data_IF_668083534788
#
_entry.id   IF_668083534788
#
_cell.length_a   1.000
_cell.length_b   1.000
_cell.length_c   1.000
_cell.angle_alpha   90.00
_cell.angle_beta   90.00
_cell.angle_gamma   90.00
#
_symmetry.space_group_name_H-M   'P 1'
#
loop_
_entity.id
_entity.type
_entity.pdbx_description
1 polymer ?
#
# COMPACT_ATOMS: atom_id res chain seq x y z
N UNK A 1 -8.68 7.93 27.33
CA UNK A 1 -9.03 7.79 26.67
C UNK A 1 -7.57 7.28 26.00
N UNK A 2 -7.40 6.33 24.79
CA UNK A 2 -6.41 5.54 24.15
C UNK A 2 -6.45 6.61 22.41
N UNK A 3 -5.54 6.43 21.96
CA UNK A 3 -4.86 6.41 20.28
C UNK A 3 -4.71 5.63 19.68
N UNK A 4 -4.92 5.82 18.11
CA UNK A 4 -4.44 4.52 17.50
C UNK A 4 -4.30 5.00 16.59
N UNK A 5 -2.66 5.11 15.96
CA UNK A 5 -2.34 5.80 14.95
C UNK A 5 -1.43 4.80 14.01
N UNK A 6 -1.27 5.11 12.96
CA UNK A 6 -0.52 3.86 11.76
C UNK A 6 0.16 4.68 10.79
N UNK A 7 0.63 4.13 10.04
CA UNK A 7 1.21 4.57 8.79
C UNK A 7 0.61 3.65 7.97
N UNK A 8 0.11 4.10 6.16
CA UNK A 8 0.40 2.98 5.07
C UNK A 8 1.82 2.88 4.04
N UNK A 9 2.14 1.81 4.03
CA UNK A 9 3.02 2.15 3.34
C UNK A 9 2.37 0.55 1.65
N UNK A 10 3.30 1.74 0.78
CA UNK A 10 3.30 0.88 -0.38
C UNK A 10 4.29 -0.38 -1.37
N UNK A 11 4.33 -0.94 -1.06
CA UNK A 11 5.49 -2.36 -1.73
C UNK A 11 5.17 -2.58 -3.44
N UNK A 12 5.15 -1.84 -4.32
CA UNK A 12 4.72 -1.59 -5.41
C UNK A 12 5.68 -0.91 -6.96
N UNK A 13 6.65 -0.87 -6.34
CA UNK A 13 8.66 0.00 -7.17
C UNK A 13 7.69 1.25 -7.65
N UNK A 14 7.54 2.05 -6.56
CA UNK A 14 7.39 3.55 -6.71
C UNK A 14 6.19 4.17 -8.08
N UNK A 15 5.06 2.66 -7.73
CA UNK A 15 3.90 2.80 -9.00
C UNK A 15 3.93 2.70 -9.77
N UNK A 16 5.00 1.79 -10.63
CA UNK A 16 5.50 1.74 -11.57
C UNK A 16 4.58 1.26 -12.55
N UNK A 17 3.45 0.86 -12.24
CA UNK A 17 2.50 0.19 -12.98
C UNK A 17 0.82 1.51 -13.00
N UNK A 18 1.06 2.36 -12.14
CA UNK A 18 0.61 3.30 -12.12
C UNK A 18 -1.18 3.07 -11.43
N UNK A 19 -1.30 2.01 -10.79
CA UNK A 19 -2.28 1.49 -10.42
C UNK A 19 -2.75 1.61 -8.92
N UNK A 20 -1.92 2.75 -8.14
CA UNK A 20 -1.85 2.82 -7.18
C UNK A 20 -3.33 3.95 -7.04
N UNK A 21 -4.17 3.38 -6.25
CA UNK A 21 -5.62 4.82 -5.81
C UNK A 21 -4.87 5.59 -5.33
N UNK A 22 -5.98 6.97 -5.60
CA UNK A 22 -5.84 8.46 -4.91
C UNK A 22 -5.81 7.84 -3.72
N UNK A 23 -6.60 7.00 -2.55
CA UNK A 23 -6.72 6.83 -1.62
C UNK A 23 -7.43 5.72 -1.23
N UNK A 24 -6.99 5.33 0.56
CA UNK A 24 -7.46 3.94 0.63
C UNK A 24 -8.74 4.53 1.75
N UNK A 25 -9.52 3.55 2.30
CA UNK A 25 -10.05 3.73 3.53
C UNK A 25 -9.77 2.31 4.62
N UNK A 26 -8.95 2.83 6.04
CA UNK A 26 -8.84 2.68 6.63
C UNK A 26 -10.06 2.18 7.70
N UNK A 27 -10.23 1.37 8.72
CA UNK A 27 -11.30 0.63 9.26
C UNK A 27 -10.68 0.56 10.77
N UNK A 28 -11.53 1.50 11.73
CA UNK A 28 -11.31 0.97 13.13
C UNK A 28 -11.82 0.07 13.38
N UNK A 29 -11.35 -1.18 14.26
CA UNK A 29 -12.75 -2.50 14.63
C UNK A 29 -12.07 -1.90 16.89
N UNK A 30 -13.31 -1.90 17.23
CA UNK A 30 -13.43 -2.25 18.59
C UNK A 30 -14.08 -3.48 18.91
N UNK A 31 -12.72 -4.35 19.53
CA UNK A 31 -13.56 -5.80 19.84
C UNK A 31 -14.10 -6.70 18.65
N UNK A 32 -13.43 -6.50 17.40
CA UNK A 32 -13.86 -6.91 15.86
C UNK A 32 -15.06 -6.16 15.65
N UNK A 33 -15.73 -5.46 16.05
CA UNK A 33 -17.09 -4.96 14.72
C UNK A 33 -15.94 -3.08 15.00
N UNK A 34 -16.12 -3.03 14.01
CA UNK A 34 -16.13 -1.59 12.70
C UNK A 34 -17.11 -0.46 13.56
N UNK A 35 -16.10 0.69 14.18
CA UNK A 35 -16.38 1.77 14.41
C UNK A 35 -16.43 2.54 14.50
N UNK A 36 -15.18 2.88 13.02
CA UNK A 36 -15.10 4.13 12.81
C UNK A 36 -14.43 3.53 11.39
N UNK A 37 -14.25 4.75 10.28
CA UNK A 37 -13.09 4.66 9.39
C UNK A 37 -12.42 5.52 8.92
N UNK A 38 -11.72 5.95 8.28
CA UNK A 38 -10.89 7.04 7.94
C UNK A 38 -10.36 7.37 6.31
N UNK A 39 -10.68 7.74 5.40
CA UNK A 39 -9.78 7.83 4.29
C UNK A 39 -8.67 8.80 4.21
N UNK A 40 -7.50 7.90 3.87
CA UNK A 40 -5.75 8.19 3.72
C UNK A 40 -5.46 8.28 2.22
N UNK A 41 -4.96 8.89 2.19
CA UNK A 41 -4.15 9.70 0.62
C UNK A 41 -2.75 10.20 0.66
N UNK A 42 -2.22 10.92 -0.21
CA UNK A 42 -1.15 11.03 -0.06
C UNK A 42 -0.96 12.41 0.41
N UNK A 43 -1.76 13.54 0.68
CA UNK A 43 -1.89 14.50 1.36
C UNK A 43 -1.74 14.41 2.87
N UNK A 44 -2.24 12.88 3.10
CA UNK A 44 -2.37 12.91 4.77
C UNK A 44 -1.09 12.12 4.73
N UNK A 45 0.06 12.36 3.77
CA UNK A 45 1.14 11.50 3.69
C UNK A 45 1.51 10.05 4.24
N UNK A 46 -0.06 9.28 3.38
CA UNK A 46 -0.12 8.22 4.11
C UNK A 46 -0.24 7.77 5.75
N UNK A 47 -0.42 8.74 6.58
CA UNK A 47 -0.76 8.50 7.69
C UNK A 47 -1.96 8.63 8.51
N UNK A 48 -2.43 8.24 9.50
CA UNK A 48 -3.66 7.86 10.30
C UNK A 48 -4.22 7.98 11.69
N UNK A 49 -4.61 8.36 12.44
CA UNK A 49 -5.14 8.34 13.34
C UNK A 49 -6.63 8.66 13.80
N UNK A 50 -6.90 7.67 14.43
CA UNK A 50 -7.95 7.49 15.37
C UNK A 50 -7.79 8.02 17.09
N UNK A 51 -8.47 9.57 17.19
CA UNK A 51 -8.13 9.94 18.39
C UNK A 51 -9.51 9.75 19.59
N UNK A 52 -8.91 9.85 20.79
CA UNK A 52 -10.15 10.26 21.67
C UNK A 52 -11.18 8.56 22.06
N UNK A 53 -10.59 7.63 21.98
CA UNK A 53 -10.98 6.39 22.08
C UNK A 53 -11.54 5.96 23.15
N UNK A 54 -12.79 5.08 23.41
CA UNK A 54 -12.48 4.42 25.01
C UNK A 54 -11.57 3.51 25.10
N UNK A 55 -11.40 3.46 26.35
CA UNK A 55 -10.08 2.21 26.96
C UNK A 55 -11.05 1.36 27.45
N UNK A 56 -12.11 1.30 27.86
CA UNK A 56 -12.81 0.28 28.25
C UNK A 56 -14.79 0.45 27.74
N UNK A 57 -14.99 -0.71 27.65
CA UNK A 57 -16.62 -0.27 27.84
C UNK A 57 -16.93 -1.33 28.62
N UNK A 58 -18.17 -0.71 29.39
CA UNK A 58 -18.97 -2.11 30.52
C UNK A 58 -17.36 -2.64 31.39
N UNK A 59 -16.93 -2.09 32.09
CA UNK A 59 -15.71 -2.54 32.53
C UNK A 59 -14.90 -3.41 31.74
N UNK A 60 -14.78 -3.58 30.67
CA UNK A 60 -13.99 -4.31 29.60
C UNK A 60 -13.08 -3.82 28.89
N UNK A 61 -11.87 -4.11 28.81
CA UNK A 61 -10.73 -3.37 28.27
C UNK A 61 -11.26 -4.19 26.62
N UNK A 62 -11.10 -2.55 25.54
CA UNK A 62 -11.44 -2.71 24.26
C UNK A 62 -10.01 -3.12 23.63
N UNK A 63 -10.14 -3.92 22.74
CA UNK A 63 -8.90 -4.24 22.05
C UNK A 63 -9.40 -3.95 20.64
N UNK A 64 -8.37 -3.01 20.00
CA UNK A 64 -8.85 -2.13 18.52
C UNK A 64 -7.81 -3.00 17.63
N UNK A 65 -8.43 -2.79 16.31
CA UNK A 65 -7.72 -3.45 15.72
C UNK A 65 -8.08 -2.53 13.78
N UNK A 66 -7.21 -2.59 13.46
CA UNK A 66 -7.61 -1.89 12.17
C UNK A 66 -7.44 -2.82 11.21
N UNK A 67 -8.44 -2.41 9.67
CA UNK A 67 -8.99 -3.36 8.42
C UNK A 67 -8.28 -2.18 7.94
N UNK A 68 -7.91 -3.00 6.67
CA UNK A 68 -8.49 -2.10 5.06
C UNK A 68 -9.11 -2.47 4.17
N UNK A 69 -9.90 -1.85 3.17
CA UNK A 69 -10.89 -2.36 2.27
C UNK A 69 -10.22 -2.71 1.11
N UNK A 70 -10.47 -3.41 0.76
CA UNK A 70 -9.75 -4.54 -0.63
C UNK A 70 -9.42 -2.97 -1.72
N UNK A 71 -8.27 -3.09 -1.54
CA UNK A 71 -7.79 -2.25 -2.82
C UNK A 71 -7.31 -2.94 -3.82
N UNK A 72 -8.10 -3.26 -5.25
CA UNK A 72 -7.42 -3.72 -6.76
C UNK A 72 -6.56 -3.65 -6.97
N UNK A 73 -5.79 -5.11 -7.04
CA UNK A 73 -4.03 -4.77 -7.50
C UNK A 73 -3.12 -5.55 -6.66
N UNK A 74 -3.72 -5.24 -5.41
CA UNK A 74 -2.78 -4.87 -4.25
C UNK A 74 -3.23 -6.51 -2.83
N UNK A 75 -2.08 -7.20 -2.16
CA UNK A 75 -2.34 -7.92 -1.07
C UNK A 75 -2.03 -6.90 -0.18
N UNK A 76 -3.08 -7.02 0.74
CA UNK A 76 -2.59 -6.10 1.91
C UNK A 76 -2.33 -6.85 3.23
N UNK A 77 -1.40 -6.24 4.08
CA UNK A 77 -1.00 -6.60 5.37
C UNK A 77 -1.37 -5.96 6.22
N UNK A 78 -1.16 -5.88 7.87
CA UNK A 78 -1.34 -5.19 8.86
C UNK A 78 -0.55 -5.79 9.68
N UNK A 79 0.41 -4.72 10.51
CA UNK A 79 1.07 -5.40 11.23
C UNK A 79 0.78 -3.99 12.71
N UNK A 80 0.48 -4.76 13.94
CA UNK A 80 0.00 -3.71 14.98
C UNK A 80 -0.89 -2.86 14.27
N UNK A 81 -0.73 -1.84 14.37
CA UNK A 81 -1.14 -0.56 13.22
C UNK A 81 -0.83 0.15 11.60
N UNK A 82 0.06 -0.09 11.53
CA UNK A 82 0.89 -0.37 9.88
C UNK A 82 -0.13 -1.62 8.69
N UNK A 83 -0.42 -0.44 8.26
CA UNK A 83 -1.05 -1.27 6.84
C UNK A 83 -0.14 -1.37 5.22
N UNK A 84 0.22 -2.41 4.85
CA UNK A 84 1.56 -2.32 3.70
C UNK A 84 0.57 -2.91 2.95
N UNK A 85 0.57 -2.19 1.63
CA UNK A 85 -0.20 -3.23 0.33
C UNK A 85 1.32 -3.31 -0.44
N UNK A 86 1.09 -4.48 -1.21
CA UNK A 86 2.19 -5.47 -1.67
C UNK A 86 1.31 -5.19 -3.15
N UNK A 87 1.98 -5.35 -4.16
CA UNK A 87 1.80 -5.26 -5.65
C UNK A 87 3.06 -5.72 -6.49
N UNK A 88 2.59 -7.07 -7.27
CA UNK A 88 4.11 -7.60 -7.44
C UNK A 88 3.83 -6.75 -9.43
N UNK A 89 5.01 -6.34 -9.70
CA UNK A 89 4.66 -5.15 -11.20
C UNK A 89 4.53 -6.56 -12.35
N UNK A 90 4.04 -5.89 -13.23
CA UNK A 90 3.77 -6.98 -14.39
C UNK A 90 5.31 -6.88 -14.71
N UNK A 91 5.64 -7.76 -15.11
CA UNK A 91 7.05 -8.35 -16.16
C UNK A 91 7.03 -8.26 -17.33
N UNK A 92 7.52 -6.57 -17.75
CA UNK A 92 7.65 -6.59 -19.39
C UNK A 92 8.63 -7.55 -19.87
N UNK A 93 8.67 -8.56 -20.66
CA UNK A 93 9.33 -9.22 -21.16
C UNK A 93 9.77 -8.35 -22.18
N UNK A 94 10.85 -7.57 -22.31
CA UNK A 94 11.28 -7.32 -23.31
C UNK A 94 12.40 -8.32 -24.22
N UNK A 95 11.79 -8.99 -25.01
CA UNK A 95 12.57 -10.13 -26.18
C UNK A 95 12.90 -8.85 -27.40
N UNK A 96 13.64 -8.26 -27.49
CA UNK A 96 14.44 -7.87 -27.89
C UNK A 96 15.47 -8.21 -28.88
N UNK A 97 14.72 -9.14 -29.82
CA UNK A 97 15.99 -9.59 -30.95
C UNK A 97 16.60 -8.62 -31.49
N UNK A 98 17.51 -8.00 -30.85
CA UNK A 98 18.38 -7.10 -31.75
C UNK A 98 19.20 -8.30 -33.39
N UNK A 99 18.22 -7.95 -33.62
CA UNK A 99 18.75 -8.30 -35.45
C UNK A 99 19.81 -6.91 -35.68
N UNK A 100 21.13 -7.70 -35.78
CA UNK A 100 22.13 -6.70 -36.31
C UNK A 100 21.91 -7.03 -37.93
N UNK A 101 21.48 -6.42 -38.66
CA UNK A 101 21.82 -6.40 -40.34
C UNK A 101 22.94 -5.66 -40.15
N UNK A 102 24.03 -5.38 -40.00
CA UNK A 102 24.99 -4.76 -40.78
C UNK A 102 25.58 -5.56 -41.53
N UNK A 103 24.95 -4.93 -42.61
CA UNK A 103 25.90 -4.82 -44.10
C UNK A 103 27.36 -5.03 -44.03
N UNK A 104 28.55 -6.00 -43.15
CA UNK A 104 29.79 -6.22 -43.25
C UNK A 104 30.64 -5.22 -43.15
N UNK A 105 30.38 -4.59 -41.55
CA UNK A 105 31.46 -4.41 -40.77
C UNK A 105 32.20 -3.08 -41.64
N UNK A 106 31.33 -1.85 -42.33
CA UNK A 106 32.09 -0.86 -42.91
C UNK A 106 32.93 0.31 -42.44
N UNK A 107 32.32 0.91 -41.19
CA UNK A 107 32.83 1.95 -40.07
C UNK A 107 33.46 1.73 -39.30
N UNK A 108 34.44 0.48 -38.71
CA UNK A 108 35.33 0.53 -38.12
C UNK A 108 35.38 1.00 -37.17
N UNK A 109 34.35 1.79 -36.06
CA UNK A 109 33.81 2.03 -34.89
C UNK A 109 33.31 1.14 -34.09
N UNK A 110 34.02 0.60 -33.28
CA UNK A 110 33.19 0.10 -31.85
C UNK A 110 33.91 0.14 -30.88
N UNK A 111 33.47 0.84 -29.63
CA UNK A 111 34.16 1.58 -28.10
C UNK A 111 34.62 0.23 -28.08
#
# INVERSE_FOLDING_TARGET
TVKVSGTKTWNDNNNQDGIRPSSITVNLLANGRQVASKKVSASDNWQYSFDNLAAYANGQKITYTVTENAVAGYTSTVDGYNVTNNHTPATVKVSGTKTWNDNNNQDGIRP
#
